data_IF_271883406163
#
_entry.id   IF_271883406163
#
_cell.length_a   1.000
_cell.length_b   1.000
_cell.length_c   1.000
_cell.angle_alpha   90.00
_cell.angle_beta   90.00
_cell.angle_gamma   90.00
#
_symmetry.space_group_name_H-M   'P 1'
#
loop_
_entity.id
_entity.type
_entity.pdbx_description
1 polymer ?
#
# COMPACT_ATOMS: atom_id res chain seq x y z
N UNK A 1 -15.88 -11.74 -10.62
CA UNK A 1 -14.95 -11.45 -11.08
C UNK A 1 -13.97 -11.34 -10.91
N UNK A 2 -12.77 -12.09 -11.79
CA UNK A 2 -11.11 -11.70 -11.79
C UNK A 2 -10.64 -10.66 -11.71
N UNK A 3 -10.04 -9.37 -11.03
CA UNK A 3 -9.87 -8.09 -11.69
C UNK A 3 -8.12 -7.99 -11.43
N UNK A 4 -7.75 -7.67 -12.30
CA UNK A 4 -5.98 -7.60 -12.32
C UNK A 4 -5.88 -5.92 -12.51
N UNK A 5 -5.43 -5.35 -11.23
CA UNK A 5 -4.87 -4.15 -10.68
C UNK A 5 -3.29 -3.79 -11.50
N UNK A 6 -2.66 -2.86 -11.76
CA UNK A 6 -1.76 -3.42 -12.47
C UNK A 6 -1.13 -2.26 -12.98
N UNK A 7 0.59 -1.60 -13.22
CA UNK A 7 0.93 -0.98 -13.78
C UNK A 7 1.80 -0.90 -14.71
N UNK A 8 1.99 -2.37 -15.27
CA UNK A 8 2.70 -2.98 -16.15
C UNK A 8 2.24 -2.47 -17.63
N UNK A 9 2.78 -2.78 -18.63
CA UNK A 9 2.62 -1.94 -20.10
C UNK A 9 3.67 -3.69 -21.18
N UNK A 10 2.87 -3.47 -22.35
CA UNK A 10 3.41 -4.24 -23.76
C UNK A 10 3.44 -6.17 -22.84
N UNK A 11 4.56 -6.90 -23.27
CA UNK A 11 4.55 -8.11 -22.60
C UNK A 11 4.00 -8.68 -21.49
N UNK A 12 4.53 -7.82 -20.72
CA UNK A 12 4.51 -7.78 -19.11
C UNK A 12 2.44 -8.12 -18.72
N UNK A 13 2.41 -6.61 -19.28
CA UNK A 13 0.96 -6.16 -19.04
C UNK A 13 -0.05 -7.94 -19.86
N UNK A 14 0.47 -8.14 -21.02
CA UNK A 14 -0.29 -9.19 -21.54
C UNK A 14 -0.34 -11.07 -21.16
N UNK A 15 0.89 -11.11 -20.42
CA UNK A 15 1.49 -12.53 -20.18
C UNK A 15 0.58 -12.21 -18.41
N UNK A 16 0.25 -11.37 -17.54
CA UNK A 16 -0.04 -10.99 -15.97
C UNK A 16 -1.34 -11.59 -16.26
N UNK A 17 -1.92 -10.78 -17.34
CA UNK A 17 -3.51 -10.69 -17.69
C UNK A 17 -3.84 -12.10 -18.02
N UNK A 18 -3.14 -13.24 -18.40
CA UNK A 18 -3.29 -14.38 -18.84
C UNK A 18 -3.16 -15.27 -17.91
N UNK A 19 -1.92 -14.98 -17.47
CA UNK A 19 -2.24 -15.79 -16.31
C UNK A 19 -2.81 -15.80 -14.98
N UNK A 20 -3.57 -14.27 -14.77
CA UNK A 20 -4.48 -14.32 -14.12
C UNK A 20 -5.66 -14.87 -14.38
N UNK A 21 -6.12 -14.75 -16.04
CA UNK A 21 -7.46 -14.82 -16.37
C UNK A 21 -8.27 -14.25 -15.83
N UNK A 22 -7.35 -12.37 -15.65
CA UNK A 22 -8.40 -11.45 -15.39
C UNK A 22 -9.81 -11.30 -16.78
N UNK A 23 -11.01 -11.17 -15.84
CA UNK A 23 -12.03 -10.39 -16.75
C UNK A 23 -11.95 -9.15 -16.74
N UNK A 24 -11.35 -8.79 -15.75
CA UNK A 24 -11.47 -6.87 -15.74
C UNK A 24 -9.91 -6.29 -15.45
N UNK A 25 -9.32 -5.70 -16.34
CA UNK A 25 -8.04 -5.04 -16.27
C UNK A 25 -8.51 -3.48 -15.68
N UNK A 26 -7.61 -3.21 -14.41
CA UNK A 26 -7.50 -1.54 -14.11
C UNK A 26 -5.99 -1.73 -14.23
N UNK A 27 -5.18 -0.59 -15.18
CA UNK A 27 -4.28 0.06 -15.10
C UNK A 27 -4.18 1.36 -14.76
N UNK A 28 -3.27 1.32 -13.39
CA UNK A 28 -2.32 2.53 -13.16
C UNK A 28 -1.27 2.97 -13.52
N UNK A 29 -1.58 4.74 -13.69
CA UNK A 29 -0.29 5.23 -14.37
C UNK A 29 0.09 6.34 -13.86
N UNK A 30 0.86 6.60 -13.52
CA UNK A 30 2.00 8.09 -13.37
C UNK A 30 1.40 9.17 -14.18
N UNK A 31 1.53 9.84 -14.50
CA UNK A 31 1.79 11.55 -15.54
C UNK A 31 2.34 10.80 -16.86
N UNK A 32 3.26 10.29 -17.12
CA UNK A 32 4.19 9.99 -18.37
C UNK A 32 4.09 8.46 -18.95
N UNK A 33 2.90 8.23 -18.54
CA UNK A 33 2.27 6.54 -19.31
C UNK A 33 2.36 6.70 -20.34
N UNK A 34 3.65 5.98 -21.51
CA UNK A 34 3.23 5.28 -23.07
C UNK A 34 2.42 4.18 -22.90
N UNK A 35 1.32 4.87 -23.93
CA UNK A 35 0.93 3.29 -24.30
C UNK A 35 1.61 2.02 -25.21
N UNK A 36 1.32 0.80 -25.38
CA UNK A 36 2.44 0.18 -26.23
C UNK A 36 1.20 -0.26 -27.06
N UNK A 37 1.52 -0.81 -28.47
CA UNK A 37 0.49 -1.54 -29.16
C UNK A 37 -0.15 -2.80 -28.51
N UNK A 38 0.45 -3.50 -28.30
CA UNK A 38 0.25 -4.42 -27.26
C UNK A 38 -1.04 -4.24 -25.82
N UNK A 39 -0.96 -2.83 -25.40
CA UNK A 39 -2.11 -2.52 -25.15
C UNK A 39 -3.57 -2.49 -25.18
N UNK A 40 -3.39 -2.30 -26.73
CA UNK A 40 -4.70 -2.27 -27.29
C UNK A 40 -5.12 -3.18 -26.85
N UNK A 41 -4.77 -4.67 -27.07
CA UNK A 41 -5.51 -5.80 -26.90
C UNK A 41 -6.02 -6.33 -25.62
N UNK A 42 -5.58 -5.21 -24.50
CA UNK A 42 -6.19 -5.73 -23.26
C UNK A 42 -7.23 -4.48 -23.20
N UNK A 43 -8.87 -5.27 -22.83
CA UNK A 43 -9.34 -4.37 -22.92
C UNK A 43 -9.94 -3.73 -21.01
N UNK A 44 -9.40 -2.64 -20.85
CA UNK A 44 -9.38 -2.44 -19.13
C UNK A 44 -9.56 -0.85 -19.13
N UNK A 45 -9.60 -0.36 -17.88
CA UNK A 45 -9.74 0.93 -17.62
C UNK A 45 -8.43 1.36 -17.25
N UNK A 46 -8.09 2.27 -17.38
CA UNK A 46 -7.12 3.33 -17.05
C UNK A 46 -7.35 4.44 -15.87
N UNK A 47 -6.89 4.50 -14.61
CA UNK A 47 -6.36 5.10 -13.53
C UNK A 47 -5.23 6.07 -13.40
N UNK A 48 -5.41 7.60 -13.48
CA UNK A 48 -3.95 8.21 -13.60
C UNK A 48 -4.25 8.58 -12.60
N UNK A 49 -2.84 8.48 -11.91
CA UNK A 49 -2.39 9.09 -10.44
C UNK A 49 -1.65 10.04 -10.78
N UNK A 50 -1.93 11.46 -10.32
CA UNK A 50 -1.57 12.59 -10.75
C UNK A 50 -0.64 13.38 -9.57
N UNK A 51 -0.71 12.47 -8.06
CA UNK A 51 -0.16 13.11 -7.15
C UNK A 51 1.29 12.57 -7.40
N UNK A 52 2.18 13.30 -6.64
CA UNK A 52 3.67 12.49 -6.89
C UNK A 52 3.69 12.54 -5.08
N UNK A 53 3.22 12.77 -4.35
CA UNK A 53 3.44 12.38 -2.99
C UNK A 53 2.95 10.91 -2.40
N UNK A 54 3.71 10.07 -1.95
CA UNK A 54 3.97 8.85 -1.99
C UNK A 54 2.85 8.05 -0.79
N UNK A 55 2.85 8.98 0.03
CA UNK A 55 1.47 8.91 0.91
C UNK A 55 0.08 8.83 0.19
N UNK A 56 0.11 9.61 -0.45
CA UNK A 56 -1.30 9.99 -1.51
C UNK A 56 -1.55 8.53 -2.25
N UNK A 57 -0.20 8.58 -3.22
CA UNK A 57 -0.45 7.62 -3.98
C UNK A 57 -0.99 6.34 -3.32
N UNK A 58 -0.26 5.98 -2.30
CA UNK A 58 -0.97 4.80 -1.58
C UNK A 58 -2.30 4.32 -0.87
N UNK A 59 -2.90 5.97 -0.91
CA UNK A 59 -4.32 6.40 -0.59
C UNK A 59 -4.91 5.73 -1.74
N UNK A 60 -4.92 6.62 -2.41
CA UNK A 60 -5.46 6.00 -3.85
C UNK A 60 -5.48 4.83 -4.41
N UNK A 61 -4.19 3.91 -4.57
CA UNK A 61 -3.87 2.58 -4.61
C UNK A 61 -5.13 1.70 -4.04
N UNK A 62 -5.46 2.33 -2.45
CA UNK A 62 -6.01 1.36 -1.42
C UNK A 62 -7.53 1.74 -2.06
N UNK A 63 -7.87 2.75 -2.35
CA UNK A 63 -9.45 3.21 -3.00
C UNK A 63 -9.62 2.13 -3.71
N UNK A 64 -8.59 2.07 -5.14
CA UNK A 64 -8.82 1.28 -5.98
C UNK A 64 -9.17 0.20 -5.78
N UNK A 65 -8.30 -0.72 -4.96
CA UNK A 65 -8.18 -1.98 -4.68
C UNK A 65 -9.33 -2.70 -3.92
N UNK A 66 -9.52 -1.80 -2.93
CA UNK A 66 -11.13 -1.73 -2.30
C UNK A 66 -12.31 -1.54 -2.82
N UNK A 67 -12.16 -0.86 -4.06
CA UNK A 67 -13.69 -0.59 -4.58
C UNK A 67 -13.76 -2.17 -5.25
N UNK A 68 -12.89 -2.33 -6.52
CA UNK A 68 -12.70 -3.62 -6.92
C UNK A 68 -12.63 -4.86 -6.38
N UNK A 69 -12.32 -5.06 -5.04
CA UNK A 69 -12.62 -5.84 -3.72
C UNK A 69 -14.09 -6.08 -4.25
N UNK A 70 -15.05 -5.38 -3.66
CA UNK A 70 -16.51 -5.77 -3.84
C UNK A 70 -17.02 -6.33 -4.80
N UNK A 71 -15.98 -6.60 -5.70
CA UNK A 71 -17.11 -7.24 -7.50
C UNK A 71 -16.26 -8.60 -7.53
N UNK A 72 -15.69 -9.06 -6.67
CA UNK A 72 -14.77 -10.54 -6.35
C UNK A 72 -12.67 -10.47 -6.27
N UNK A 73 -12.48 -11.23 -7.15
CA UNK A 73 -11.07 -11.65 -6.44
C UNK A 73 -10.01 -10.84 -7.09
N UNK A 74 -9.02 -9.98 -6.24
CA UNK A 74 -7.84 -9.11 -7.20
C UNK A 74 -6.59 -9.89 -6.90
N UNK A 75 -6.13 -9.44 -7.94
CA UNK A 75 -4.89 -9.79 -8.85
C UNK A 75 -4.28 -8.79 -8.42
N UNK A 76 -3.10 -8.43 -8.20
CA UNK A 76 -2.01 -7.41 -8.57
C UNK A 76 -0.79 -7.95 -9.26
N UNK A 77 -0.08 -7.04 -10.29
CA UNK A 77 0.77 -6.82 -10.72
C UNK A 77 1.53 -6.12 -11.14
N UNK A 78 3.13 -5.68 -10.82
CA UNK A 78 3.77 -4.66 -10.83
C UNK A 78 4.90 -4.81 -11.11
N UNK A 79 5.39 -3.88 -12.09
CA UNK A 79 6.74 -3.69 -12.29
C UNK A 79 7.61 -3.14 -11.78
N UNK A 80 8.83 -2.86 -12.03
CA UNK A 80 10.27 -2.02 -11.06
C UNK A 80 10.45 -0.29 -11.09
N UNK A 81 9.40 0.46 -11.58
CA UNK A 81 8.84 1.75 -11.88
C UNK A 81 8.46 1.94 -9.98
N UNK A 82 8.46 3.01 -9.76
CA UNK A 82 8.18 3.86 -8.85
C UNK A 82 6.77 3.46 -8.35
N UNK A 83 5.99 3.32 -8.99
CA UNK A 83 4.43 2.92 -8.73
C UNK A 83 4.18 1.44 -8.40
N UNK A 84 5.01 1.08 -8.84
CA UNK A 84 5.07 -1.01 -8.77
C UNK A 84 5.27 -0.91 -7.22
N UNK A 85 6.06 -0.43 -6.83
CA UNK A 85 7.17 -0.68 -5.59
C UNK A 85 6.00 -0.18 -4.50
N UNK A 86 4.82 0.92 -4.42
CA UNK A 86 3.25 1.24 -3.64
C UNK A 86 2.77 0.81 -4.25
N UNK A 87 2.79 -0.11 -5.23
CA UNK A 87 1.24 -0.82 -5.57
C UNK A 87 1.46 -2.12 -4.86
N UNK A 88 2.34 -2.64 -4.80
CA UNK A 88 3.21 -3.78 -4.34
C UNK A 88 2.83 -4.15 -2.86
N UNK A 89 3.63 -2.49 -1.89
CA UNK A 89 3.04 -2.38 -0.61
C UNK A 89 1.78 -2.52 -0.38
N UNK A 90 0.79 -1.52 -0.96
CA UNK A 90 -0.68 -1.98 -0.64
C UNK A 90 -1.25 -2.92 -1.01
N UNK A 91 -1.05 -3.60 -1.93
CA UNK A 91 -1.39 -4.89 -2.25
C UNK A 91 -1.33 -5.94 -1.54
N UNK A 92 0.07 -6.11 -0.37
CA UNK A 92 0.07 -7.09 1.03
C UNK A 92 -0.65 -6.46 1.77
N UNK A 93 -0.79 -5.18 1.96
CA UNK A 93 -1.46 -4.74 3.24
C UNK A 93 -2.80 -5.08 3.12
N UNK A 94 -3.10 -4.60 1.94
CA UNK A 94 -5.11 -4.87 1.77
C UNK A 94 -5.66 -6.66 1.94
N UNK A 95 -4.68 -7.43 1.40
CA UNK A 95 -4.57 -8.78 1.80
C UNK A 95 -5.89 -9.52 0.14
N UNK A 96 -4.71 -9.31 -0.84
CA UNK A 96 -5.24 -9.20 -2.18
C UNK A 96 -5.15 -11.27 -2.51
N UNK A 97 -5.60 -12.02 -3.63
CA UNK A 97 -5.88 -13.26 -3.99
C UNK A 97 -4.39 -13.51 -3.84
N UNK A 98 -3.74 -12.45 -5.22
CA UNK A 98 -2.22 -13.04 -5.32
C UNK A 98 -1.38 -11.60 -6.02
N UNK A 99 -0.24 -11.80 -5.70
CA UNK A 99 0.77 -10.49 -6.46
C UNK A 99 1.37 -11.65 -7.61
N UNK A 100 1.37 -10.70 -8.02
CA UNK A 100 2.93 -10.87 -9.66
C UNK A 100 3.84 -9.69 -10.23
N UNK A 101 5.30 -10.43 -10.08
CA UNK A 101 6.47 -9.24 -10.66
C UNK A 101 6.51 -9.63 -11.98
N UNK A 102 6.82 -8.45 -12.90
CA UNK A 102 7.03 -8.49 -14.21
C UNK A 102 8.98 -8.41 -14.09
N UNK A 103 9.80 -9.19 -14.69
CA UNK A 103 11.00 -9.56 -14.80
C UNK A 103 11.86 -9.78 -16.19
N UNK A 104 12.49 -9.23 -17.08
CA UNK A 104 12.33 -9.29 -18.35
C UNK A 104 11.64 -10.15 -18.79
N UNK A 105 9.89 -9.60 -19.08
CA UNK A 105 8.66 -10.27 -19.49
C UNK A 105 8.27 -11.66 -19.04
N UNK A 106 8.98 -12.02 -17.83
CA UNK A 106 8.19 -13.10 -17.10
C UNK A 106 8.11 -12.87 -15.82
N UNK A 107 6.43 -13.41 -16.34
CA UNK A 107 5.83 -12.88 -14.75
C UNK A 107 5.30 -14.34 -13.77
N UNK A 108 5.76 -13.69 -12.51
CA UNK A 108 6.26 -14.47 -11.76
C UNK A 108 5.34 -14.15 -10.77
N UNK A 109 4.71 -15.50 -9.88
CA UNK A 109 3.96 -15.12 -8.77
C UNK A 109 4.52 -14.76 -7.39
N UNK A 110 4.19 -13.78 -6.51
CA UNK A 110 5.17 -13.58 -5.34
C UNK A 110 4.66 -14.15 -3.92
N UNK A 111 5.51 -14.58 -2.79
CA UNK A 111 4.38 -14.53 -1.77
C UNK A 111 3.93 -13.30 -1.54
N UNK A 112 2.78 -13.85 -0.47
CA UNK A 112 1.83 -12.52 -0.10
C UNK A 112 2.87 -12.04 1.57
N UNK A 113 2.96 -11.24 1.91
CA UNK A 113 3.61 -10.51 3.00
C UNK A 113 2.31 -9.87 3.77
N UNK A 114 2.74 -10.21 4.83
CA UNK A 114 1.45 -9.70 6.44
C UNK A 114 2.68 -8.89 7.24
N UNK A 115 1.86 -7.81 6.77
CA UNK A 115 2.25 -6.68 7.55
C UNK A 115 1.73 -6.64 8.92
N UNK A 116 2.56 -7.54 10.07
CA UNK A 116 2.00 -7.65 11.55
C UNK A 116 2.07 -6.26 11.60
N UNK A 117 1.14 -5.33 12.45
CA UNK A 117 0.91 -4.53 13.45
C UNK A 117 -0.30 -4.44 14.16
N UNK A 118 -0.07 -5.07 15.09
CA UNK A 118 -0.70 -5.31 16.86
C UNK A 118 -2.45 -4.30 16.38
N UNK A 119 -3.32 -4.76 16.98
CA UNK A 119 -4.80 -3.31 16.84
C UNK A 119 -4.07 -2.08 17.85
N UNK A 120 -3.33 -2.56 18.75
CA UNK A 120 -2.80 -1.19 19.70
C UNK A 120 -1.92 -0.50 19.20
N UNK A 121 -1.16 -1.14 18.32
CA UNK A 121 -0.06 -0.15 17.19
C UNK A 121 -0.80 0.69 17.27
N UNK A 122 -1.68 0.17 16.04
CA UNK A 122 -2.47 0.95 15.22
C UNK A 122 -3.22 1.83 15.76
N UNK A 123 -3.99 1.88 16.26
CA UNK A 123 -4.37 2.65 17.91
C UNK A 123 -3.37 3.99 18.14
N UNK A 124 -2.49 3.81 18.53
CA UNK A 124 -0.70 4.09 18.78
C UNK A 124 -0.71 5.46 17.50
N UNK A 125 -0.39 4.74 16.14
CA UNK A 125 -0.59 5.04 14.78
C UNK A 125 -1.54 6.35 14.37
N UNK A 126 -3.12 6.01 14.48
CA UNK A 126 -3.90 6.52 14.29
C UNK A 126 -4.24 8.14 15.07
N UNK A 127 -3.99 7.82 16.28
CA UNK A 127 -3.78 8.95 17.30
C UNK A 127 -2.63 10.12 16.68
N UNK A 128 -1.39 9.19 16.62
CA UNK A 128 -0.77 10.12 16.33
C UNK A 128 -0.28 10.79 14.30
N UNK A 129 -1.38 9.94 13.72
CA UNK A 129 -1.55 11.20 13.10
C UNK A 129 -2.27 12.11 12.69
N UNK A 130 -3.08 12.65 13.75
CA UNK A 130 -3.73 13.70 13.64
C UNK A 130 -2.82 14.98 14.48
N UNK A 131 -2.51 14.41 15.97
CA UNK A 131 -1.41 15.47 16.28
C UNK A 131 -0.09 14.77 16.85
N UNK A 132 1.25 15.56 17.86
CA UNK A 132 1.75 15.16 18.15
C UNK A 132 1.75 14.98 19.67
N UNK A 133 1.62 14.06 20.51
CA UNK A 133 1.38 13.75 22.07
C UNK A 133 2.63 12.67 22.83
N UNK A 134 2.41 13.14 24.08
CA UNK A 134 2.96 12.66 24.89
C UNK A 134 2.77 10.70 25.02
N UNK A 135 3.54 10.28 26.08
CA UNK A 135 3.08 9.17 26.22
C UNK A 135 1.76 8.65 27.57
N UNK A 136 1.89 10.05 28.25
CA UNK A 136 0.57 9.99 28.83
C UNK A 136 -0.80 9.85 28.19
N UNK A 137 -0.72 11.19 27.20
CA UNK A 137 -1.90 11.92 26.18
C UNK A 137 -2.34 10.54 25.21
N UNK A 138 -0.73 9.86 25.14
CA UNK A 138 -1.64 8.60 23.91
C UNK A 138 -2.40 7.28 25.13
N UNK A 139 -1.28 6.98 26.24
CA UNK A 139 -2.39 6.34 26.92
C UNK A 139 -3.65 6.64 27.32
N UNK A 140 -4.04 7.72 27.62
CA UNK A 140 -5.43 8.19 27.59
C UNK A 140 -6.35 7.74 26.91
N UNK A 141 -5.87 8.06 25.18
CA UNK A 141 -6.54 8.11 24.28
C UNK A 141 -6.71 6.94 23.47
N UNK A 142 -5.76 5.62 24.12
CA UNK A 142 -5.80 4.69 23.51
C UNK A 142 -6.19 3.37 24.50
N UNK A 143 -6.40 3.99 26.27
CA UNK A 143 -7.08 3.24 27.24
C UNK A 143 -5.90 2.29 27.69
N UNK A 144 -5.02 2.56 27.66
CA UNK A 144 -3.26 1.73 28.40
C UNK A 144 -2.62 2.60 29.09
N UNK A 145 -1.94 1.53 29.83
CA UNK A 145 -0.90 2.22 30.78
C UNK A 145 -0.27 2.48 30.10
N UNK A 146 0.80 4.06 30.92
CA UNK A 146 2.36 4.30 30.40
C UNK A 146 3.27 3.81 30.02
N UNK A 147 3.17 2.94 31.16
CA UNK A 147 4.16 1.55 30.75
C UNK A 147 4.13 0.85 29.41
N UNK A 148 2.68 0.26 29.11
CA UNK A 148 2.84 -0.19 28.06
C UNK A 148 2.80 0.74 26.65
N UNK A 149 2.51 2.38 26.64
CA UNK A 149 2.63 3.11 25.70
C UNK A 149 4.41 2.80 25.68
N UNK A 150 5.02 2.78 26.53
CA UNK A 150 6.48 3.11 25.78
C UNK A 150 6.80 1.68 25.14
N UNK A 151 6.33 1.18 25.78
CA UNK A 151 6.30 -0.51 25.28
C UNK A 151 6.37 -0.63 23.86
N UNK A 152 4.93 -0.10 23.59
CA UNK A 152 4.02 -0.14 22.05
C UNK A 152 5.47 1.07 21.33
N UNK A 153 5.82 2.18 21.76
CA UNK A 153 6.03 3.45 21.10
C UNK A 153 7.88 3.12 20.90
N UNK A 154 8.66 2.03 21.72
CA UNK A 154 9.88 1.43 21.38
C UNK A 154 10.13 0.63 20.43
N UNK A 155 8.93 -0.37 19.94
CA UNK A 155 8.45 -1.31 18.97
C UNK A 155 8.41 -0.47 17.60
N UNK A 156 7.52 0.24 18.00
CA UNK A 156 6.96 1.10 16.26
C UNK A 156 8.35 2.45 15.97
N UNK A 157 9.00 2.44 16.72
CA UNK A 157 10.31 3.55 16.96
C UNK A 157 11.29 2.77 16.09
N UNK A 158 11.48 1.95 16.55
CA UNK A 158 12.41 0.63 15.94
C UNK A 158 12.03 0.09 14.71
N UNK A 159 11.05 0.28 13.81
CA UNK A 159 10.31 0.16 12.70
C UNK A 159 10.18 1.17 11.90
N UNK A 160 10.78 2.22 12.73
CA UNK A 160 10.85 3.61 11.84
C UNK A 160 9.41 4.04 11.49
N UNK A 161 8.49 4.02 12.41
CA UNK A 161 6.74 4.48 12.18
C UNK A 161 6.67 5.65 12.92
N UNK A 162 7.37 5.39 14.02
CA UNK A 162 6.98 6.90 15.30
C UNK A 162 8.43 7.76 15.20
N UNK A 163 8.40 9.23 15.86
CA UNK A 163 9.92 9.71 15.98
C UNK A 163 9.93 10.19 17.07
N UNK A 164 10.46 10.40 17.95
CA UNK A 164 10.26 10.83 19.67
C UNK A 164 11.26 12.93 18.96
N UNK A 165 10.35 13.78 19.49
CA UNK A 165 10.43 14.75 19.46
C UNK A 165 12.13 15.00 20.50
N UNK A 166 13.21 16.09 20.61
CA UNK A 166 14.24 15.95 21.30
C UNK A 166 13.95 16.81 22.19
N UNK A 167 12.52 18.19 22.41
CA UNK A 167 12.28 18.97 22.64
C UNK A 167 11.32 19.08 23.75
N UNK A 168 10.17 18.11 23.73
CA UNK A 168 9.26 18.25 24.31
C UNK A 168 8.51 17.01 24.92
N UNK A 169 9.57 16.15 25.11
CA UNK A 169 9.17 14.49 25.26
C UNK A 169 7.86 13.84 24.20
N UNK A 170 7.61 14.30 23.39
CA UNK A 170 6.56 14.13 22.02
C UNK A 170 6.97 13.44 21.34
N UNK A 171 5.68 12.38 21.09
CA UNK A 171 6.10 11.36 20.02
C UNK A 171 5.35 12.32 18.19
N UNK A 172 6.16 11.41 17.29
CA UNK A 172 5.14 11.93 15.99
C UNK A 172 5.40 10.71 15.28
N UNK A 173 4.51 10.92 14.03
CA UNK A 173 4.11 10.07 13.45
C UNK A 173 5.55 10.10 12.19
N UNK A 174 6.01 9.03 11.74
CA UNK A 174 6.71 9.29 10.41
C UNK A 174 6.08 9.24 9.03
N UNK A 175 6.32 9.28 7.45
CA UNK A 175 5.78 9.09 6.72
C UNK A 175 5.61 7.63 6.44
N UNK A 176 6.36 6.57 7.01
CA UNK A 176 6.02 5.40 6.75
C UNK A 176 5.65 5.12 8.18
N UNK A 177 4.97 5.37 9.04
CA UNK A 177 3.98 5.23 9.91
C UNK A 177 2.43 5.47 9.19
N UNK A 178 2.81 6.70 8.42
CA UNK A 178 1.41 7.45 8.13
C UNK A 178 0.83 6.19 6.68
N UNK A 179 1.87 5.93 5.67
CA UNK A 179 1.50 4.50 4.86
C UNK A 179 1.21 3.46 5.80
N UNK A 180 1.49 2.63 6.70
CA UNK A 180 1.32 1.62 7.88
C UNK A 180 -0.59 2.27 8.26
N UNK A 181 -0.79 3.17 8.04
CA UNK A 181 -2.02 3.34 8.82
C UNK A 181 -3.69 3.57 7.77
N UNK A 182 -3.08 3.72 6.06
CA UNK A 182 -4.11 3.83 4.64
C UNK A 182 -4.77 2.77 4.70
#
# INVERSE_FOLDING_TARGET
>A
MRTLITNLKGQCLFNASMKTQAEGVIILSGKHRRRTELDKFIKGGEIKIETENPVEICKEISEVINAAKKHGEIFVAYGGDDLGSLLNFVANKEGINAIFSCHNEKVIRIPLLKLDVSKTRQKILEVLANEDLSAAEIGKSVNISRAMVYKHLAGLMDRGLVKKSRLFEKYSITQAGRIVII
#
